data_IF_703082534848
#
_entry.id   IF_703082534848
#
_cell.length_a   1.000
_cell.length_b   1.000
_cell.length_c   1.000
_cell.angle_alpha   90.00
_cell.angle_beta   90.00
_cell.angle_gamma   90.00
#
_symmetry.space_group_name_H-M   'P 1'
#
loop_
_entity.id
_entity.type
_entity.pdbx_description
1 polymer ?
#
# COMPACT_ATOMS: atom_id res chain seq x y z
N UNK A 1 -7.75 7.18 9.34
CA UNK A 1 -6.77 6.03 9.43
C UNK A 1 -5.62 6.47 8.24
N UNK A 2 -4.36 6.15 8.79
CA UNK A 2 -3.05 6.59 7.98
C UNK A 2 -3.25 5.95 6.65
N UNK A 3 -2.72 6.47 5.94
CA UNK A 3 -2.02 5.96 4.57
C UNK A 3 -1.25 4.56 4.79
N UNK A 4 -0.33 4.48 5.73
CA UNK A 4 0.49 3.46 5.72
C UNK A 4 -0.57 2.54 5.91
N UNK A 5 -1.55 2.51 7.38
CA UNK A 5 -2.63 1.77 8.07
C UNK A 5 -3.33 0.74 6.53
N UNK A 6 -3.38 1.39 5.81
CA UNK A 6 -4.36 1.43 4.39
C UNK A 6 -3.94 0.39 3.79
N UNK A 7 -2.87 0.96 3.15
CA UNK A 7 -1.60 0.30 2.30
C UNK A 7 -1.25 -1.10 2.71
N UNK A 8 -0.87 -1.48 4.36
CA UNK A 8 -0.59 -2.49 4.49
C UNK A 8 -1.64 -3.33 5.23
N UNK A 9 -3.27 -2.75 5.40
CA UNK A 9 -4.23 -3.66 5.38
C UNK A 9 -4.53 -4.08 3.75
N UNK A 10 -4.44 -3.25 2.74
CA UNK A 10 -4.65 -4.11 1.98
C UNK A 10 -3.96 -5.25 0.88
N UNK A 11 -2.62 -5.06 1.79
CA UNK A 11 -1.59 -5.77 0.95
C UNK A 11 -1.94 -7.09 1.86
N UNK A 12 -2.53 -6.90 3.34
CA UNK A 12 -2.64 -8.07 4.21
C UNK A 12 -4.00 -8.86 3.81
N UNK A 13 -4.87 -8.26 3.23
CA UNK A 13 -5.92 -9.12 2.70
C UNK A 13 -5.80 -9.44 1.65
N UNK A 14 -4.67 -8.99 0.95
CA UNK A 14 -4.49 -9.19 -0.51
C UNK A 14 -2.93 -9.36 -1.28
N UNK A 15 -2.23 -10.50 -0.63
CA UNK A 15 -0.89 -10.47 -0.67
C UNK A 15 -0.55 -10.79 -2.54
N UNK A 16 -0.09 -10.09 -2.91
CA UNK A 16 0.49 -9.86 -4.37
C UNK A 16 -0.15 -8.92 -5.20
N UNK A 17 -1.24 -8.25 -4.70
CA UNK A 17 -1.71 -6.75 -5.44
C UNK A 17 -0.52 -6.07 -5.58
N UNK A 18 -0.93 -5.42 -6.70
CA UNK A 18 -0.79 -4.38 -7.25
C UNK A 18 -1.06 -2.91 -6.85
N UNK A 19 0.43 -1.78 -7.34
CA UNK A 19 0.40 -0.85 -6.55
C UNK A 19 -0.89 0.26 -7.19
N UNK A 20 -1.58 -0.30 -8.58
CA UNK A 20 -2.63 -0.04 -8.67
C UNK A 20 -4.54 -0.20 -8.13
N UNK A 21 -4.20 -1.60 -7.87
CA UNK A 21 -4.78 -1.74 -7.32
C UNK A 21 -5.12 -1.30 -5.51
N UNK A 22 -3.88 -0.95 -5.17
CA UNK A 22 -3.87 -0.50 -3.75
C UNK A 22 -4.59 1.05 -4.24
N UNK A 23 -4.56 1.64 -5.16
CA UNK A 23 -5.15 2.43 -5.10
C UNK A 23 -6.29 2.34 -5.19
N UNK A 24 -6.81 2.20 -6.10
CA UNK A 24 -8.25 1.59 -6.10
C UNK A 24 -8.97 1.18 -5.02
N UNK A 25 -8.03 0.39 -4.37
CA UNK A 25 -8.80 -0.13 -2.75
C UNK A 25 -8.38 1.23 -1.73
N UNK A 26 -7.91 2.17 -1.65
CA UNK A 26 -7.90 3.04 -1.16
C UNK A 26 -8.64 4.43 -1.47
N UNK A 27 -9.03 4.27 -2.81
CA UNK A 27 -10.61 5.47 -3.44
C UNK A 27 -11.40 4.65 -2.75
N UNK A 28 -12.10 2.99 -3.01
CA UNK A 28 -13.05 2.50 -2.81
C UNK A 28 -13.25 2.60 -0.87
N UNK A 29 -12.34 2.37 0.11
CA UNK A 29 -12.21 2.69 1.12
C UNK A 29 -12.35 4.38 1.59
N UNK A 30 -12.01 5.25 0.94
CA UNK A 30 -12.11 6.48 1.23
C UNK A 30 -13.24 7.73 0.39
N UNK A 31 -13.79 6.83 -0.31
CA UNK A 31 -15.48 7.46 -1.01
C UNK A 31 -16.05 7.49 -0.07
N UNK A 32 -16.15 6.88 1.86
CA UNK A 32 -16.78 7.09 3.00
C UNK A 32 -16.50 8.17 3.87
N UNK A 33 -14.88 8.70 3.05
CA UNK A 33 -14.37 9.42 4.36
C UNK A 33 -13.37 10.97 3.67
N UNK A 34 -13.86 11.85 3.88
CA UNK A 34 -13.43 12.80 3.42
C UNK A 34 -11.77 12.86 3.79
N UNK A 35 -10.92 12.68 2.40
CA UNK A 35 -9.65 12.33 2.79
C UNK A 35 -9.17 13.53 1.54
N UNK A 36 -8.72 14.81 2.14
CA UNK A 36 -8.33 15.69 1.27
C UNK A 36 -7.21 15.05 -0.09
N UNK A 37 -7.34 16.10 -1.12
CA UNK A 37 -6.81 15.17 -2.33
C UNK A 37 -5.23 15.54 -2.50
N UNK A 38 -4.92 16.17 -1.51
CA UNK A 38 -3.09 15.83 -0.91
C UNK A 38 -2.53 14.26 -0.88
N UNK A 39 -3.40 13.95 -0.11
CA UNK A 39 -3.01 12.45 0.70
C UNK A 39 -3.38 11.78 -0.28
N UNK A 40 -3.99 11.34 -1.57
CA UNK A 40 -5.10 9.83 -2.10
C UNK A 40 -4.30 10.17 -3.31
N UNK A 41 -3.22 11.08 -3.61
CA UNK A 41 -2.56 11.43 -4.56
C UNK A 41 -1.31 9.91 -4.80
N UNK A 42 -1.62 9.38 -5.78
CA UNK A 42 -1.33 8.49 -6.75
C UNK A 42 0.53 8.20 -6.47
N UNK A 43 1.09 9.31 -6.57
CA UNK A 43 2.42 9.73 -6.21
C UNK A 43 2.63 9.30 -4.83
N UNK A 44 1.59 9.36 -4.00
CA UNK A 44 1.95 9.53 -2.27
C UNK A 44 1.52 7.99 -2.07
N UNK A 45 1.16 7.61 -2.63
CA UNK A 45 0.79 5.92 -2.43
C UNK A 45 2.05 5.23 -3.09
N UNK A 46 2.65 5.30 -3.97
CA UNK A 46 4.05 5.00 -4.57
C UNK A 46 5.34 5.46 -3.97
N UNK A 47 4.94 6.81 -3.17
CA UNK A 47 6.24 6.98 -2.02
C UNK A 47 6.14 6.01 -0.73
N UNK A 48 4.83 5.87 -0.31
CA UNK A 48 4.94 5.19 0.64
C UNK A 48 5.32 3.70 0.74
N UNK A 49 4.86 3.51 -0.53
CA UNK A 49 5.20 1.75 -0.88
C UNK A 49 6.38 1.40 -0.79
N UNK A 50 7.42 2.58 -1.27
CA UNK A 50 8.68 2.69 -1.63
C UNK A 50 9.71 2.58 -0.29
N UNK A 51 9.07 3.77 1.01
CA UNK A 51 9.47 3.61 2.39
C UNK A 51 9.47 2.33 2.92
N UNK A 52 8.15 1.93 3.21
CA UNK A 52 7.88 0.20 3.41
C UNK A 52 8.89 -0.23 2.98
N UNK A 53 8.90 -0.28 1.89
CA UNK A 53 9.77 -1.82 1.00
C UNK A 53 11.54 -1.48 2.21
N UNK A 54 12.28 -0.15 2.32
CA UNK A 54 13.44 0.67 2.52
C UNK A 54 12.79 0.15 4.53
N UNK A 55 12.04 0.37 4.57
CA UNK A 55 12.04 0.26 6.46
C UNK A 55 12.19 -1.63 6.51
N UNK A 56 11.94 -2.49 5.15
CA UNK A 56 11.78 -3.65 5.68
C UNK A 56 10.23 -4.84 6.20
N UNK A 57 9.40 -3.36 5.92
CA UNK A 57 8.03 -3.81 5.87
C UNK A 57 7.56 -5.00 5.08
N UNK A 58 7.56 -4.52 3.73
CA UNK A 58 7.32 -4.95 2.18
C UNK A 58 8.20 -5.20 1.37
N UNK A 59 8.00 -5.99 0.51
CA UNK A 59 9.06 -6.48 -0.67
C UNK A 59 7.58 -6.25 -1.55
N UNK A 60 8.64 -6.34 -3.44
CA UNK A 60 7.59 -6.56 -4.35
C UNK A 60 8.78 -7.59 -5.27
N UNK A 61 8.12 -8.10 -5.86
CA UNK A 61 8.21 -9.07 -7.18
C UNK A 61 7.53 -8.67 -8.24
N UNK A 62 8.21 -7.57 -9.33
CA UNK A 62 7.54 -6.95 -10.67
C UNK A 62 6.73 -6.40 -9.88
N UNK A 63 5.36 -5.57 -9.92
CA UNK A 63 4.31 -5.19 -9.88
C UNK A 63 3.66 -5.55 -8.63
N UNK A 64 3.63 -6.56 -8.11
CA UNK A 64 2.84 -7.45 -6.85
C UNK A 64 3.93 -7.08 -5.46
N UNK A 65 3.09 -6.95 -4.68
CA UNK A 65 3.43 -6.64 -3.03
C UNK A 65 3.27 -7.57 -2.23
N UNK A 66 4.13 -7.54 -1.05
CA UNK A 66 3.63 -8.24 -0.37
C UNK A 66 4.43 -8.12 1.05
N UNK A 67 3.95 -8.77 2.19
CA UNK A 67 4.74 -8.12 3.49
C UNK A 67 5.94 -9.17 3.48
N UNK A 68 7.36 -8.22 4.20
CA UNK A 68 8.71 -9.27 4.31
C UNK A 68 7.88 -10.28 5.39
N UNK A 69 7.82 -11.61 4.49
CA UNK A 69 8.15 -13.10 5.37
C UNK A 69 9.58 -12.63 6.17
N UNK A 70 9.58 -12.81 7.29
CA UNK A 70 10.88 -13.13 7.93
C UNK A 70 11.70 -14.17 8.05
N UNK A 71 11.20 -15.29 7.28
CA UNK A 71 11.91 -16.27 6.72
C UNK A 71 12.57 -16.69 5.29
N UNK A 72 12.50 -15.21 4.49
CA UNK A 72 13.69 -14.93 3.46
C UNK A 72 15.18 -14.81 3.55
N UNK A 73 15.82 -15.31 4.28
CA UNK A 73 17.58 -15.85 4.17
C UNK A 73 17.99 -16.47 3.02
#
# INVERSE_FOLDING_TARGET
MEIEDIILTCIKEHPGISAKKIVSCLDSKTNNLLVTEETNSQASIFKQLRTLKKKGNLHNRGDRWYFMNGNLG
#
